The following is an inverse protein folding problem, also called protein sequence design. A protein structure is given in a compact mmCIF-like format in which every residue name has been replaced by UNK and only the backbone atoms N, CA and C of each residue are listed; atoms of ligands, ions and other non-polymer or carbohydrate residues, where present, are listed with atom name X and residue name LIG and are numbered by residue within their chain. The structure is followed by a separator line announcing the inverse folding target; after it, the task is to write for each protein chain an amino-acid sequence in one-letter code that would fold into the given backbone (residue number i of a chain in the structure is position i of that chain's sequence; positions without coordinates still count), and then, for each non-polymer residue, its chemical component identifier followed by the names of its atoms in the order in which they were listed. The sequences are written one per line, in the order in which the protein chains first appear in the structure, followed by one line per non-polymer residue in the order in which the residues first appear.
data_IF_531384534126
#
_entry.id   IF_531384534126
#
_cell.length_a   1.000
_cell.length_b   1.000
_cell.length_c   1.000
_cell.angle_alpha   90.00
_cell.angle_beta   90.00
_cell.angle_gamma   90.00
#
_symmetry.space_group_name_H-M   'P 1'
#
loop_
_entity.id
_entity.type
_entity.pdbx_description
1 polymer ?
#
# COMPACT_ATOMS: atom_id res chain seq x y z
N UNK A 1 -7.97 4.59 -16.17
CA UNK A 1 -8.99 3.89 -15.73
C UNK A 1 -7.50 2.72 -15.12
N UNK A 2 -7.75 2.30 -13.51
CA UNK A 2 -6.93 1.62 -13.36
C UNK A 2 -6.88 0.03 -13.82
N UNK A 3 -5.84 -0.95 -13.74
CA UNK A 3 -6.25 -2.63 -14.31
C UNK A 3 -6.27 -3.61 -13.14
N UNK A 4 -6.13 -2.83 -11.79
CA UNK A 4 -5.75 -3.67 -10.96
C UNK A 4 -7.11 -3.90 -10.19
N UNK A 5 -7.78 -4.59 -9.02
CA UNK A 5 -8.87 -4.95 -8.83
C UNK A 5 -7.97 -5.30 -7.10
N UNK A 6 -9.30 -4.57 -6.16
CA UNK A 6 -9.10 -5.43 -4.74
C UNK A 6 -9.55 -6.76 -4.39
N UNK A 7 -9.31 -7.34 -3.99
CA UNK A 7 -9.44 -9.20 -3.99
C UNK A 7 -9.79 -9.44 -2.10
N UNK A 8 -9.32 -8.74 -1.46
CA UNK A 8 -9.91 -8.75 0.30
C UNK A 8 -9.70 -7.27 0.65
N UNK A 9 -10.36 -7.20 1.48
CA UNK A 9 -10.77 -6.04 2.77
C UNK A 9 -10.60 -6.64 4.11
N UNK A 10 -10.23 -5.83 5.14
CA UNK A 10 -10.07 -6.22 6.43
C UNK A 10 -10.36 -4.98 7.16
N UNK A 11 -11.23 -4.60 8.01
CA UNK A 11 -11.62 -3.72 9.26
C UNK A 11 -11.39 -3.60 10.33
N UNK A 12 -10.58 -2.61 10.54
CA UNK A 12 -10.20 -2.61 12.37
C UNK A 12 -11.44 -2.91 12.72
N UNK A 13 -10.91 -3.27 14.30
CA UNK A 13 -11.87 -3.82 15.43
C UNK A 13 -12.43 -2.44 15.67
N UNK A 14 -14.35 -2.40 16.02
CA UNK A 14 -15.32 -1.40 16.56
C UNK A 14 -14.18 0.01 17.56
N UNK A 15 -13.87 -0.68 18.30
CA UNK A 15 -13.08 0.60 19.52
C UNK A 15 -11.72 0.90 19.30
N UNK A 16 -11.07 0.99 17.66
CA UNK A 16 -10.18 1.20 17.35
C UNK A 16 -10.99 2.22 15.83
N UNK A 17 -12.44 2.35 15.50
CA UNK A 17 -12.88 2.35 13.97
C UNK A 17 -12.52 3.49 13.65
N UNK A 18 -11.68 3.24 12.46
CA UNK A 18 -11.71 4.33 11.37
C UNK A 18 -10.44 3.99 10.63
N UNK A 19 -10.13 2.40 10.37
CA UNK A 19 -9.40 2.13 9.32
C UNK A 19 -9.77 1.18 8.88
N UNK A 20 -8.91 0.56 7.77
CA UNK A 20 -9.45 -0.38 6.87
C UNK A 20 -7.84 -0.74 5.69
N UNK A 21 -7.81 -2.03 5.78
CA UNK A 21 -6.72 -2.65 5.11
C UNK A 21 -7.34 -3.29 3.80
N UNK A 22 -6.53 -3.32 2.41
CA UNK A 22 -7.15 -3.51 1.39
C UNK A 22 -5.46 -3.99 0.70
N UNK A 23 -5.82 -5.63 -0.10
CA UNK A 23 -5.08 -5.88 -0.89
C UNK A 23 -5.83 -6.49 -1.98
N UNK A 24 -4.96 -6.93 -3.45
CA UNK A 24 -5.12 -7.26 -4.19
C UNK A 24 -4.47 -7.69 -5.90
N UNK A 25 -4.50 -7.64 -6.45
CA UNK A 25 -3.63 -7.69 -7.85
C UNK A 25 -2.85 -6.65 -8.22
N UNK A 26 -3.02 -5.72 -7.46
CA UNK A 26 -1.27 -4.75 -7.42
C UNK A 26 -0.53 -5.09 -6.43
N UNK A 27 -0.63 -6.38 -6.15
CA UNK A 27 0.09 -6.64 -5.00
C UNK A 27 0.97 -6.20 -3.84
N UNK A 28 0.13 -5.12 -3.42
CA UNK A 28 0.59 -3.72 -2.67
C UNK A 28 -0.73 -4.14 -0.81
N UNK A 29 -0.08 -3.78 0.04
CA UNK A 29 -1.43 -3.52 1.23
C UNK A 29 -1.49 -2.37 1.57
N UNK A 30 -2.30 -2.17 1.59
CA UNK A 30 -2.71 -0.40 1.94
C UNK A 30 -3.70 -0.13 3.72
N UNK A 31 -2.86 0.70 4.03
CA UNK A 31 -3.75 1.35 4.71
C UNK A 31 -4.60 2.29 4.71
N UNK A 32 -6.14 2.69 5.26
CA UNK A 32 -6.82 3.50 4.82
C UNK A 32 -7.36 4.61 6.64
N UNK A 33 -6.88 5.68 6.47
CA UNK A 33 -7.49 6.23 7.69
C UNK A 33 -8.33 6.51 7.18
N UNK A 34 -9.84 6.52 7.74
CA UNK A 34 -10.85 6.73 7.04
C UNK A 34 -11.73 8.22 7.66
N UNK A 35 -10.92 8.44 8.74
CA UNK A 35 -11.15 10.08 10.04
C UNK A 35 -9.74 10.78 9.10
N UNK A 36 -8.42 10.43 8.68
CA UNK A 36 -7.64 11.23 8.31
C UNK A 36 -7.42 10.70 6.78
N UNK A 37 -7.71 11.06 5.84
CA UNK A 37 -7.25 10.68 4.59
C UNK A 37 -5.92 10.56 4.47
N UNK A 38 -5.23 11.70 4.67
CA UNK A 38 -3.80 12.22 4.45
C UNK A 38 -2.97 11.13 5.21
N UNK A 39 -3.30 10.31 6.10
CA UNK A 39 -2.26 9.29 7.24
C UNK A 39 -2.64 7.92 6.35
N UNK A 40 -3.41 8.09 5.12
CA UNK A 40 -3.03 6.20 4.55
C UNK A 40 -2.21 6.10 3.81
N UNK A 41 -1.88 5.12 3.94
CA UNK A 41 -0.50 4.68 3.65
C UNK A 41 -0.30 3.04 2.85
N UNK A 42 0.95 2.77 2.12
CA UNK A 42 0.83 1.67 1.85
C UNK A 42 1.78 1.07 2.69
N UNK A 43 1.30 -0.14 3.29
CA UNK A 43 1.79 -0.90 4.33
C UNK A 43 2.97 -2.25 3.83
N UNK A 44 3.19 -2.41 2.22
CA UNK A 44 3.93 -3.66 1.93
C UNK A 44 3.56 -3.47 0.55
N UNK A 45 4.64 -2.70 0.03
CA UNK A 45 4.69 -2.86 -1.40
C UNK A 45 4.94 -4.08 -2.13
N UNK A 46 4.41 -4.15 -3.87
CA UNK A 46 4.93 -4.99 -4.78
C UNK A 46 6.74 -5.72 -4.46
N UNK A 47 6.85 -6.73 -5.06
CA UNK A 47 8.24 -7.33 -4.27
C UNK A 47 8.89 -6.70 -4.99
N UNK A 48 8.74 -6.25 -6.48
CA UNK A 48 9.47 -5.50 -7.79
C UNK A 48 9.68 -4.50 -7.57
N UNK A 49 9.30 -3.28 -6.29
CA UNK A 49 9.21 -1.94 -6.19
C UNK A 49 10.66 -2.10 -5.32
N UNK A 50 11.79 -1.19 -6.02
CA UNK A 50 12.97 -0.35 -5.10
C UNK A 50 12.31 -0.33 -4.15
N UNK A 51 13.69 -0.37 -3.12
CA UNK A 51 13.22 0.75 -1.76
C UNK A 51 13.75 1.78 -1.56
N UNK A 52 12.76 2.27 -2.60
CA UNK A 52 12.04 3.67 -2.59
C UNK A 52 11.11 3.95 -1.61
N UNK A 53 11.24 4.97 -0.33
CA UNK A 53 10.16 4.60 0.49
C UNK A 53 9.33 4.96 0.07
N UNK A 54 8.32 3.89 0.69
CA UNK A 54 6.29 3.63 0.34
C UNK A 54 5.22 4.85 0.66
N UNK A 55 6.38 6.30 0.64
CA UNK A 55 6.33 7.73 0.93
C UNK A 55 5.39 8.40 -0.03
N UNK A 56 5.84 8.27 -1.22
CA UNK A 56 5.68 8.62 -2.41
C UNK A 56 4.05 8.55 -2.81
N UNK A 57 3.50 8.22 -2.29
CA UNK A 57 1.75 7.89 -2.88
C UNK A 57 1.10 8.91 -1.63
N UNK A 58 0.44 10.11 -1.81
CA UNK A 58 -0.58 10.83 -0.85
C UNK A 58 -1.77 10.36 -1.21
N UNK A 59 -2.64 10.26 -0.24
CA UNK A 59 -4.07 10.09 -0.10
C UNK A 59 -4.95 11.56 0.40
N UNK A 60 -6.37 11.79 -0.48
CA UNK A 60 -6.83 13.12 -0.22
C UNK A 60 -8.27 12.53 -0.10
N UNK A 61 -9.28 13.27 0.67
CA UNK A 61 -10.70 13.56 0.43
C UNK A 61 -10.54 14.17 -0.70
N UNK A 62 -12.21 14.02 -1.30
CA UNK A 62 -12.57 14.85 -2.66
C UNK A 62 -14.12 14.14 -2.50
N UNK A 63 -14.95 15.57 -2.41
CA UNK A 63 -16.53 15.10 -3.02
C UNK A 63 -16.33 14.85 -4.32
N UNK A 64 -17.18 13.95 -4.83
CA UNK A 64 -17.37 13.71 -6.31
C UNK A 64 -19.60 12.95 -5.88
N UNK A 65 -20.03 13.73 -6.90
CA UNK A 65 -21.31 13.80 -7.06
C UNK A 65 -22.25 13.60 -6.24
N UNK A 66 -22.01 14.22 -4.94
CA UNK A 66 -22.10 14.22 -3.83
C UNK A 66 -21.43 12.91 -2.60
N UNK A 67 -20.77 11.91 -3.30
CA UNK A 67 -19.72 11.26 -2.77
C UNK A 67 -18.92 11.16 -2.03
N UNK A 68 -18.50 11.21 -0.97
CA UNK A 68 -17.07 12.05 -0.61
C UNK A 68 -15.90 10.41 -0.86
N UNK A 69 -15.24 10.39 -1.26
CA UNK A 69 -14.03 9.57 -1.94
C UNK A 69 -13.18 9.39 -1.46
N UNK A 70 -12.27 8.90 -1.34
CA UNK A 70 -10.52 8.92 -0.47
C UNK A 70 -9.61 8.33 -1.81
N UNK A 71 -8.90 8.81 -2.74
CA UNK A 71 -8.47 8.82 -3.63
C UNK A 71 -7.00 9.16 -3.35
N UNK A 72 -6.54 7.87 -4.40
CA UNK A 72 -4.98 7.85 -3.97
C UNK A 72 -4.07 8.60 -4.89
N UNK A 73 -3.26 9.12 -5.11
CA UNK A 73 -2.66 9.68 -6.16
C UNK A 73 -0.85 9.43 -5.86
N UNK A 74 -0.42 8.59 -6.85
CA UNK A 74 0.94 8.64 -7.50
C UNK A 74 1.58 9.58 -8.03
N UNK A 75 2.58 10.12 -7.63
CA UNK A 75 3.95 10.75 -8.23
C UNK A 75 4.92 10.38 -9.41
N UNK A 76 4.33 10.85 -10.61
CA UNK A 76 4.77 10.37 -11.78
C UNK A 76 6.52 10.00 -12.05
N UNK A 77 6.66 8.90 -12.01
CA UNK A 77 7.80 7.97 -12.17
C UNK A 77 8.81 8.91 -12.99
N UNK A 78 9.35 9.59 -12.19
CA UNK A 78 10.90 9.92 -12.40
C UNK A 78 11.80 8.27 -13.15
N UNK A 79 11.66 8.69 -14.17
CA UNK A 79 12.68 7.85 -14.98
C UNK A 79 14.00 8.03 -14.30
N UNK A 80 14.27 7.28 -12.70
CA UNK A 80 15.75 6.85 -13.00
C UNK A 80 16.78 6.42 -13.62
N UNK A 81 17.90 7.20 -14.52
CA UNK A 81 18.86 6.14 -15.17
C UNK A 81 19.34 5.31 -14.39
N UNK A 82 19.18 4.09 -15.50
CA UNK A 82 20.72 2.84 -14.53
C UNK A 82 21.28 3.40 -14.86
N UNK A 83 22.04 3.29 -13.66
CA UNK A 83 23.85 3.61 -13.77
C UNK A 83 24.29 2.60 -13.37
N UNK A 84 24.35 1.48 -14.44
CA UNK A 84 24.72 -0.20 -14.33
C UNK A 84 26.03 -0.46 -14.04
N UNK A 85 26.68 0.57 -12.53
CA UNK A 85 28.23 0.00 -12.25
C UNK A 85 28.57 0.33 -10.60
N UNK A 86 27.40 -0.69 -9.70
CA UNK A 86 27.39 -1.32 -8.52
C UNK A 86 27.77 -2.74 -8.37
N UNK A 87 29.30 -2.50 -8.23
CA UNK A 87 29.94 -4.00 -7.81
C UNK A 87 29.08 -4.93 -6.41
N UNK A 88 28.50 -5.98 -6.99
CA UNK A 88 27.86 -7.06 -6.35
C UNK A 88 29.07 -7.60 -4.97
N UNK A 89 28.19 -7.08 -3.71
CA UNK A 89 28.57 -7.86 -2.59
C UNK A 89 27.29 -8.00 -2.13
N UNK A 90 27.55 -9.35 -1.53
CA UNK A 90 26.42 -9.89 -0.28
C UNK A 90 25.10 -10.27 -0.92
N UNK A 91 24.88 -11.49 -0.41
CA UNK A 91 23.28 -11.62 -0.52
C UNK A 91 22.82 -10.76 -0.62
N UNK A 92 21.81 -11.14 -1.64
CA UNK A 92 20.45 -9.63 -2.25
C UNK A 92 19.35 -10.07 -0.94
N UNK A 93 18.97 -8.52 -0.33
CA UNK A 93 17.93 -8.80 0.98
C UNK A 93 16.85 -9.16 0.01
N UNK A 94 15.94 -10.30 0.34
CA UNK A 94 15.45 -10.95 0.01
C UNK A 94 14.01 -9.71 0.38
N UNK A 95 13.26 -9.54 -1.34
CA UNK A 95 12.29 -7.82 -1.80
C UNK A 95 11.16 -7.89 -0.66
N UNK A 96 10.83 -7.00 -0.21
CA UNK A 96 10.18 -6.25 0.84
C UNK A 96 8.60 -6.44 0.32
N UNK A 97 8.12 -7.54 -0.11
CA UNK A 97 6.82 -7.72 -0.71
C UNK A 97 6.38 -8.73 -1.17
N UNK A 98 4.82 -8.87 -1.75
CA UNK A 98 4.25 -9.96 -2.42
C UNK A 98 4.48 -9.92 -4.17
N UNK A 99 5.14 -11.08 -4.47
CA UNK A 99 5.18 -11.30 -6.14
C UNK A 99 3.97 -11.88 -7.19
N UNK A 100 3.22 -11.81 -6.38
CA UNK A 100 1.70 -12.58 -6.78
C UNK A 100 0.50 -11.51 -5.87
N UNK A 101 -0.45 -11.67 -7.04
CA UNK A 101 -2.22 -11.07 -6.32
C UNK A 101 -2.05 -11.67 -4.71
N UNK A 102 -2.89 -10.69 -3.37
CA UNK A 102 -2.79 -11.06 -2.45
C UNK A 102 -4.45 -11.23 -2.23
N UNK A 103 -5.10 -13.10 -2.47
CA UNK A 103 -6.42 -12.94 -2.16
C UNK A 103 -7.19 -13.14 -0.90
N UNK A 104 -6.53 -12.39 -0.35
CA UNK A 104 -7.19 -12.82 1.49
C UNK A 104 -5.76 -11.91 2.70
N UNK A 105 -6.59 -11.15 3.10
CA UNK A 105 -6.03 -11.11 4.11
C UNK A 105 -7.01 -10.72 5.80
N UNK A 106 -6.50 -11.28 7.28
CA UNK A 106 -7.02 -11.17 8.20
C UNK A 106 -5.60 -10.74 9.20
N UNK A 107 -6.69 -10.11 10.36
CA UNK A 107 -5.87 -9.35 11.50
C UNK A 107 -6.24 -9.98 12.64
N UNK A 108 -5.19 -10.30 13.64
CA UNK A 108 -5.33 -10.63 15.05
C UNK A 108 -4.88 -9.82 15.90
N UNK A 109 -5.42 -9.61 16.94
CA UNK A 109 -5.27 -8.73 18.12
C UNK A 109 -4.94 -9.93 19.23
N UNK A 110 -3.39 -9.48 19.39
CA UNK A 110 -3.10 -10.13 20.73
C UNK A 110 -2.92 -9.39 22.12
N UNK A 111 -3.67 -9.62 23.00
CA UNK A 111 -3.34 -8.91 24.45
C UNK A 111 -2.43 -9.55 24.92
N UNK A 112 -1.00 -9.05 25.15
CA UNK A 112 -0.02 -9.78 26.34
C UNK A 112 -0.50 -8.90 27.49
N UNK A 113 -0.55 -10.42 28.34
CA UNK A 113 -0.85 -10.17 30.25
C UNK A 113 0.61 -9.47 30.53
#
# INVERSE_FOLDING_TARGET
KSRHSIYSMCWSYPEQGSSLLTAGSDMRIRHWDLKNPSNSHIIVGAAYETPVPLTNTTYNLRLIDGTEVICEHGLKEEKGSLSDDVARRYPETPPVGHYDCISAIATLQQHSH
#
